data_IF_834646797275
#
_entry.id   IF_834646797275
#
_cell.length_a   1.000
_cell.length_b   1.000
_cell.length_c   1.000
_cell.angle_alpha   90.00
_cell.angle_beta   90.00
_cell.angle_gamma   90.00
#
_symmetry.space_group_name_H-M   'P 1'
#
loop_
_entity.id
_entity.type
_entity.pdbx_description
1 polymer ?
#
# COMPACT_ATOMS: atom_id res chain seq x y z
N UNK A 1 -23.35 -35.94 36.69
CA UNK A 1 -23.54 -35.66 34.89
C UNK A 1 -22.51 -34.16 35.33
N UNK A 2 -21.63 -34.45 35.10
CA UNK A 2 -20.40 -33.22 34.52
C UNK A 2 -20.66 -32.52 33.65
N UNK A 3 -21.23 -31.41 33.43
CA UNK A 3 -21.44 -30.70 32.34
C UNK A 3 -20.08 -30.07 32.37
N UNK A 4 -19.20 -30.86 30.71
CA UNK A 4 -18.47 -29.72 30.39
C UNK A 4 -18.66 -28.81 29.53
N UNK A 5 -18.65 -27.76 29.97
CA UNK A 5 -18.75 -26.43 29.07
C UNK A 5 -17.39 -26.53 27.97
N UNK A 6 -17.71 -26.63 27.46
CA UNK A 6 -16.91 -26.30 25.82
C UNK A 6 -16.62 -25.03 25.98
N UNK A 7 -15.51 -24.40 26.44
CA UNK A 7 -15.43 -22.88 26.55
C UNK A 7 -15.00 -23.01 25.14
N UNK A 8 -16.05 -22.34 23.95
CA UNK A 8 -15.06 -22.10 23.04
C UNK A 8 -14.01 -20.97 22.89
N UNK A 9 -12.70 -21.26 22.20
CA UNK A 9 -11.32 -20.69 22.26
C UNK A 9 -11.88 -19.04 22.24
N UNK A 10 -11.29 -18.27 22.82
CA UNK A 10 -11.59 -16.50 22.26
C UNK A 10 -11.01 -16.25 21.39
N UNK A 11 -12.04 -15.53 20.14
CA UNK A 11 -11.40 -14.93 19.01
C UNK A 11 -10.44 -14.03 19.14
N UNK A 12 -10.04 -13.43 20.34
CA UNK A 12 -9.03 -12.28 20.67
C UNK A 12 -8.45 -12.36 22.07
N UNK A 13 -7.38 -13.00 22.84
CA UNK A 13 -7.07 -13.39 23.55
C UNK A 13 -5.66 -12.65 24.40
N UNK A 14 -5.08 -12.28 25.70
CA UNK A 14 -4.04 -12.37 26.18
C UNK A 14 -2.89 -13.79 25.88
N UNK A 15 -1.96 -13.23 25.34
CA UNK A 15 -0.86 -14.10 24.58
C UNK A 15 -0.20 -14.67 26.27
N UNK A 16 -0.12 -13.93 27.40
CA UNK A 16 0.27 -14.11 28.81
C UNK A 16 -0.22 -15.30 29.75
N UNK A 17 -1.87 -15.27 29.58
CA UNK A 17 -2.60 -15.82 30.51
C UNK A 17 -3.80 -17.03 29.19
N UNK A 18 -3.82 -16.53 28.23
CA UNK A 18 -5.00 -16.93 27.53
C UNK A 18 -6.19 -16.27 27.77
N UNK A 19 -6.29 -15.60 28.66
CA UNK A 19 -7.85 -14.33 28.84
C UNK A 19 -8.34 -14.04 27.74
N UNK A 20 -9.74 -14.21 27.61
CA UNK A 20 -10.30 -13.47 26.60
C UNK A 20 -10.26 -11.93 26.80
N UNK A 21 -9.90 -11.44 25.63
CA UNK A 21 -9.81 -9.92 25.27
C UNK A 21 -11.16 -9.41 24.96
N UNK A 22 -11.99 -8.11 25.03
CA UNK A 22 -13.07 -7.39 24.13
C UNK A 22 -12.16 -7.09 22.81
N UNK A 23 -12.71 -7.05 21.75
CA UNK A 23 -12.07 -6.39 20.60
C UNK A 23 -12.15 -5.08 20.59
N UNK A 24 -12.93 -4.30 21.80
CA UNK A 24 -13.06 -3.23 21.93
C UNK A 24 -10.89 -2.50 22.71
N UNK A 25 -11.24 -3.80 23.35
CA UNK A 25 -10.28 -3.21 24.34
C UNK A 25 -8.86 -4.09 23.66
N UNK A 26 -9.03 -4.54 22.93
CA UNK A 26 -7.36 -4.83 21.92
C UNK A 26 -7.37 -4.35 20.59
N UNK A 27 -8.31 -3.20 19.97
CA UNK A 27 -8.11 -2.28 19.41
C UNK A 27 -7.53 -0.93 19.75
N UNK A 28 -7.70 -0.78 21.37
CA UNK A 28 -6.95 0.24 21.50
C UNK A 28 -5.43 0.00 22.00
N UNK A 29 -5.37 -0.96 22.97
CA UNK A 29 -3.93 -1.77 22.66
C UNK A 29 -2.87 -1.65 21.21
N UNK A 30 -4.14 -2.27 20.73
CA UNK A 30 -3.20 -2.29 19.03
C UNK A 30 -2.88 -1.01 18.49
N UNK A 31 -3.64 -0.17 18.45
CA UNK A 31 -3.30 1.17 18.22
C UNK A 31 -2.26 1.48 18.69
N UNK A 32 -2.39 1.66 20.27
CA UNK A 32 -0.78 1.96 21.18
C UNK A 32 0.30 1.71 20.57
N UNK A 33 0.37 0.26 20.47
CA UNK A 33 1.44 -0.89 19.93
C UNK A 33 1.58 0.05 18.55
N UNK A 34 0.48 -0.01 17.50
CA UNK A 34 1.04 0.30 16.05
C UNK A 34 1.51 1.54 15.93
N UNK A 35 1.21 2.73 16.54
CA UNK A 35 1.80 3.86 17.08
C UNK A 35 3.25 3.72 17.65
N UNK A 36 3.79 2.86 18.45
CA UNK A 36 4.96 3.18 18.77
C UNK A 36 6.29 2.20 17.62
N UNK A 37 6.08 0.92 17.13
CA UNK A 37 6.28 0.30 15.94
C UNK A 37 6.46 1.03 14.70
N UNK A 38 5.30 2.01 14.06
CA UNK A 38 5.57 3.02 13.29
C UNK A 38 6.34 3.99 13.53
N UNK A 39 6.38 4.63 14.84
CA UNK A 39 7.39 5.23 15.04
C UNK A 39 9.12 4.87 15.44
N UNK A 40 8.75 4.04 15.53
CA UNK A 40 10.23 3.03 15.48
C UNK A 40 11.24 3.02 13.83
N UNK A 41 9.94 2.45 13.39
CA UNK A 41 10.49 2.18 11.94
C UNK A 41 10.58 3.48 10.97
N UNK A 42 10.03 4.82 11.81
CA UNK A 42 10.40 6.02 10.99
C UNK A 42 12.07 6.31 11.82
N UNK A 43 12.53 5.73 12.46
CA UNK A 43 13.76 6.34 13.21
C UNK A 43 14.73 5.89 12.20
N UNK A 44 14.57 5.46 11.24
CA UNK A 44 15.25 5.22 10.12
C UNK A 44 14.81 5.80 8.52
N UNK A 45 15.90 6.40 8.10
CA UNK A 45 15.49 7.08 6.85
C UNK A 45 15.04 6.07 5.76
N UNK A 46 14.17 6.50 5.05
CA UNK A 46 13.50 5.79 4.01
C UNK A 46 13.12 4.04 4.48
N UNK A 47 13.10 4.08 5.73
CA UNK A 47 12.73 2.48 6.04
C UNK A 47 10.62 2.78 5.81
N UNK A 48 10.42 1.63 5.86
CA UNK A 48 9.10 1.47 6.12
C UNK A 48 8.12 -0.07 6.64
N UNK A 49 7.13 -0.85 6.38
CA UNK A 49 6.55 -1.48 7.07
C UNK A 49 5.63 -2.26 6.38
N UNK A 50 5.01 -3.47 5.94
CA UNK A 50 4.26 -3.88 5.47
C UNK A 50 3.22 -4.33 5.90
N UNK A 51 2.19 -4.41 5.85
CA UNK A 51 0.75 -4.70 6.37
C UNK A 51 0.94 -6.41 7.46
N UNK A 52 1.37 -7.23 6.85
CA UNK A 52 1.33 -8.72 7.35
C UNK A 52 2.40 -8.00 8.68
N UNK A 53 3.60 -7.27 8.52
CA UNK A 53 4.59 -6.98 9.58
C UNK A 53 4.13 -6.60 10.67
N UNK A 54 3.56 -5.74 10.13
CA UNK A 54 2.93 -4.45 11.37
C UNK A 54 1.80 -5.15 12.11
N UNK A 55 1.25 -5.79 11.22
CA UNK A 55 -0.24 -6.89 12.45
C UNK A 55 0.59 -7.95 13.22
N UNK A 56 1.72 -7.87 12.65
CA UNK A 56 2.35 -9.46 13.53
C UNK A 56 2.75 -8.86 14.89
N UNK A 57 3.83 -7.32 14.66
CA UNK A 57 4.18 -6.41 15.36
C UNK A 57 3.73 -6.17 16.66
N UNK A 58 2.24 -5.95 15.72
CA UNK A 58 1.07 -5.16 16.47
C UNK A 58 0.60 -6.04 17.88
N UNK A 59 0.83 -7.08 17.37
CA UNK A 59 0.22 -8.29 18.29
C UNK A 59 1.23 -8.70 19.51
N UNK A 60 2.64 -9.00 18.62
CA UNK A 60 3.39 -8.91 19.76
C UNK A 60 3.67 -8.00 20.91
N UNK A 61 3.91 -6.75 20.68
CA UNK A 61 4.05 -5.66 21.29
C UNK A 61 2.78 -5.47 22.36
N UNK A 62 1.73 -5.37 21.84
CA UNK A 62 0.55 -5.69 22.50
C UNK A 62 0.35 -6.84 23.71
N UNK A 63 0.91 -7.84 23.54
CA UNK A 63 0.48 -9.40 23.76
C UNK A 63 -0.43 -9.60 24.21
N UNK A 64 -1.36 -9.07 23.25
CA UNK A 64 -2.85 -9.35 22.10
C UNK A 64 -3.07 -10.22 20.85
N UNK A 65 -3.28 -11.62 20.77
CA UNK A 65 -3.26 -12.24 19.67
C UNK A 65 -5.17 -11.97 19.14
N UNK A 66 -4.83 -12.25 18.01
CA UNK A 66 -6.11 -12.80 17.48
C UNK A 66 -6.60 -13.71 16.16
N UNK A 67 -7.72 -14.49 16.39
CA UNK A 67 -7.57 -15.22 15.17
C UNK A 67 -8.18 -14.33 14.05
N UNK A 68 -8.89 -13.47 14.43
CA UNK A 68 -9.05 -12.80 12.74
C UNK A 68 -8.42 -12.13 11.97
N UNK A 69 -8.23 -12.79 10.48
CA UNK A 69 -7.72 -12.10 9.61
C UNK A 69 -6.76 -10.48 9.81
N UNK A 70 -5.47 -9.86 10.08
CA UNK A 70 -5.41 -9.00 10.08
C UNK A 70 -6.09 -8.27 8.77
N UNK A 71 -6.78 -7.90 7.70
CA UNK A 71 -7.46 -7.39 6.75
C UNK A 71 -8.50 -6.73 7.49
N UNK A 72 -9.25 -7.33 8.67
CA UNK A 72 -10.50 -6.95 9.54
C UNK A 72 -10.29 -5.65 10.40
N UNK A 73 -9.19 -5.79 10.80
CA UNK A 73 -9.03 -5.15 12.15
C UNK A 73 -7.07 -3.74 11.75
N UNK A 74 -6.68 -3.96 10.91
CA UNK A 74 -5.51 -3.41 10.97
C UNK A 74 -5.78 -2.34 10.50
N UNK A 75 -6.77 -2.01 9.49
CA UNK A 75 -7.01 -0.78 8.89
C UNK A 75 -7.72 -0.07 9.73
N UNK A 76 -8.53 -0.53 10.88
CA UNK A 76 -9.38 0.30 11.83
C UNK A 76 -8.46 0.90 12.62
N UNK A 77 -7.40 0.07 13.14
CA UNK A 77 -6.17 0.53 13.83
C UNK A 77 -5.41 1.91 13.47
N UNK A 78 -4.68 1.21 11.88
CA UNK A 78 -3.87 2.69 11.04
C UNK A 78 -4.99 3.85 11.45
N UNK A 79 -6.69 3.54 10.82
CA UNK A 79 -7.22 4.79 11.13
C UNK A 79 -7.11 5.62 12.47
N UNK A 80 -7.16 4.99 13.46
CA UNK A 80 -7.11 5.61 14.88
C UNK A 80 -5.79 6.00 14.87
N UNK A 81 -4.39 5.10 14.17
CA UNK A 81 -3.18 6.07 14.50
C UNK A 81 -2.87 7.31 14.09
N UNK A 82 -4.33 7.51 12.76
CA UNK A 82 -3.86 8.66 11.95
C UNK A 82 -4.47 9.74 12.59
N UNK A 83 -5.87 9.92 13.06
CA UNK A 83 -6.36 10.21 14.31
C UNK A 83 -5.06 10.42 15.19
N UNK A 84 -5.04 10.33 16.05
CA UNK A 84 -4.17 10.39 17.26
C UNK A 84 -2.86 11.30 16.81
N UNK A 85 -2.04 10.94 15.25
CA UNK A 85 -1.09 11.83 15.25
C UNK A 85 -1.45 13.14 14.55
N UNK A 86 -2.48 12.84 13.94
CA UNK A 86 -3.59 13.90 13.65
C UNK A 86 -3.80 15.42 14.82
N UNK A 87 -4.19 15.16 15.66
CA UNK A 87 -4.57 15.26 16.99
C UNK A 87 -3.57 15.80 17.85
N UNK A 88 -2.14 15.43 17.82
CA UNK A 88 -1.24 15.54 18.30
C UNK A 88 -0.37 16.16 17.71
N UNK A 89 -0.56 17.00 16.37
CA UNK A 89 0.08 18.06 15.50
C UNK A 89 1.43 16.61 14.70
N UNK A 90 1.36 15.53 15.32
CA UNK A 90 2.58 14.71 14.75
C UNK A 90 2.34 14.07 13.68
N UNK A 91 3.15 13.64 12.58
CA UNK A 91 3.42 12.99 10.87
C UNK A 91 2.78 12.47 11.09
N UNK A 92 1.82 12.37 9.39
CA UNK A 92 0.77 10.66 9.84
C UNK A 92 1.63 9.68 9.76
N UNK A 93 2.46 8.78 10.53
CA UNK A 93 2.96 7.82 10.72
C UNK A 93 2.49 6.26 10.28
N UNK A 94 0.85 6.46 10.17
CA UNK A 94 0.29 5.34 9.26
C UNK A 94 0.46 5.35 7.72
N UNK A 95 0.75 6.29 6.92
CA UNK A 95 2.08 6.36 5.98
C UNK A 95 3.33 5.38 5.95
N UNK A 96 3.79 5.37 6.51
CA UNK A 96 5.33 4.29 6.30
C UNK A 96 4.24 2.49 6.21
N UNK A 97 2.73 2.31 6.52
CA UNK A 97 2.64 0.99 6.56
C UNK A 97 2.48 0.92 4.99
N UNK A 98 2.89 -0.13 3.99
CA UNK A 98 2.56 -0.19 3.34
C UNK A 98 1.96 -1.66 2.34
N UNK A 99 1.41 -1.80 1.49
CA UNK A 99 1.34 -3.38 0.94
C UNK A 99 2.49 -3.77 0.47
N UNK A 100 1.96 -5.63 0.26
CA UNK A 100 3.03 -5.71 -0.28
C UNK A 100 4.01 -5.76 -1.38
N UNK A 101 3.21 -4.98 -2.50
CA UNK A 101 4.01 -4.69 -3.58
C UNK A 101 4.51 -3.02 -3.39
N UNK A 102 4.46 -2.76 -2.01
CA UNK A 102 4.95 -1.62 -1.68
C UNK A 102 4.35 -0.43 -1.82
N UNK A 103 2.90 -0.77 -2.27
CA UNK A 103 2.11 0.79 -2.66
C UNK A 103 1.64 1.22 -1.68
N UNK A 104 0.94 2.47 -1.15
CA UNK A 104 0.19 2.92 -0.18
C UNK A 104 -1.38 1.89 0.01
N UNK A 105 -1.60 1.74 1.12
CA UNK A 105 -3.01 1.05 1.16
C UNK A 105 -3.91 1.93 1.19
N UNK A 106 -5.61 1.06 0.66
CA UNK A 106 -6.93 2.44 1.09
C UNK A 106 -6.65 2.99 1.94
N UNK A 107 -6.54 2.96 3.09
CA UNK A 107 -6.27 3.86 4.63
C UNK A 107 -5.26 5.21 4.43
N UNK A 108 -4.66 5.26 3.59
CA UNK A 108 -4.00 6.76 2.87
C UNK A 108 -4.78 7.56 2.77
N UNK A 109 -6.33 7.19 2.37
CA UNK A 109 -7.33 8.37 2.02
C UNK A 109 -7.85 8.83 2.94
N UNK A 110 -7.96 8.39 4.25
CA UNK A 110 -8.29 8.63 6.01
C UNK A 110 -7.33 9.70 5.96
N UNK A 111 -6.18 9.56 5.75
CA UNK A 111 -5.54 10.64 5.93
C UNK A 111 -5.47 12.02 5.52
N UNK A 112 -5.53 11.89 4.29
CA UNK A 112 -6.12 12.83 3.08
C UNK A 112 -7.40 14.07 3.98
N UNK A 113 -8.38 12.84 4.26
CA UNK A 113 -9.35 13.18 4.63
C UNK A 113 -9.72 13.93 6.24
N UNK A 114 -8.96 13.33 6.95
CA UNK A 114 -8.37 14.11 8.43
C UNK A 114 -7.58 15.32 7.64
N UNK A 115 -6.50 15.76 6.52
CA UNK A 115 -5.76 16.96 6.90
C UNK A 115 -6.97 17.66 5.92
N UNK A 116 -7.99 17.29 5.47
CA UNK A 116 -9.11 18.36 4.80
C UNK A 116 -8.22 18.56 3.11
N UNK A 117 -7.38 17.53 2.78
CA UNK A 117 -6.81 17.62 1.29
C UNK A 117 -7.41 16.83 0.61
N UNK A 118 -7.29 17.67 -0.53
CA UNK A 118 -8.57 16.17 -2.27
C UNK A 118 -7.24 15.15 -1.93
N UNK A 119 -8.05 14.00 -3.29
CA UNK A 119 -7.22 13.40 -3.03
C UNK A 119 -6.48 13.73 -4.36
N UNK A 120 -5.01 13.59 -4.23
CA UNK A 120 -4.18 13.55 -5.55
C UNK A 120 -3.62 12.98 -6.42
N UNK A 121 -3.49 13.47 -7.43
CA UNK A 121 -3.26 12.95 -8.90
C UNK A 121 -1.85 12.09 -8.36
N UNK A 122 -1.23 11.68 -7.98
CA UNK A 122 -0.07 11.07 -7.60
C UNK A 122 -0.11 10.69 -6.30
N UNK A 123 -1.01 9.66 -5.35
CA UNK A 123 -1.20 9.64 -4.63
C UNK A 123 0.39 8.97 -3.59
N UNK A 124 1.22 7.78 -4.55
CA UNK A 124 1.82 7.56 -4.27
C UNK A 124 3.30 8.45 -3.68
N UNK A 125 3.58 9.51 -4.58
CA UNK A 125 4.69 10.73 -4.41
C UNK A 125 3.64 11.38 -3.27
N UNK A 126 2.88 11.95 -3.02
CA UNK A 126 2.36 12.44 -1.65
C UNK A 126 2.25 11.50 -0.79
N UNK A 127 2.38 10.26 -0.65
CA UNK A 127 2.23 9.34 0.25
C UNK A 127 3.93 9.21 0.58
N UNK A 128 4.62 9.35 -0.10
CA UNK A 128 6.14 9.20 -0.18
C UNK A 128 6.62 10.86 0.58
N UNK A 129 5.71 11.86 0.21
CA UNK A 129 6.28 13.08 0.72
C UNK A 129 6.07 13.27 2.64
N UNK A 130 4.71 12.36 2.82
CA UNK A 130 4.33 12.24 4.01
C UNK A 130 5.35 11.17 4.80
N UNK A 131 5.62 10.08 4.24
CA UNK A 131 6.78 9.45 4.74
C UNK A 131 8.07 10.11 5.32
N UNK A 132 8.43 10.90 4.61
CA UNK A 132 9.49 12.03 4.42
C UNK A 132 9.51 12.69 5.57
N UNK A 133 8.13 13.33 6.11
CA UNK A 133 7.73 14.02 6.83
C UNK A 133 8.09 13.63 8.43
N UNK A 134 7.52 12.44 7.74
CA UNK A 134 7.83 11.19 9.58
C UNK A 134 9.54 11.16 9.68
N UNK A 135 10.10 10.69 8.74
CA UNK A 135 11.75 10.76 9.04
C UNK A 135 12.75 11.88 9.30
N UNK A 136 11.73 13.32 8.76
CA UNK A 136 12.00 14.56 9.68
C UNK A 136 11.83 14.55 10.95
N UNK A 137 11.18 14.17 11.27
CA UNK A 137 10.54 13.94 12.99
C UNK A 137 11.27 13.26 13.94
N UNK A 138 11.19 11.89 13.32
CA UNK A 138 12.07 10.81 14.16
C UNK A 138 13.08 10.43 13.34
N UNK A 139 13.57 10.20 12.50
CA UNK A 139 14.74 9.60 12.14
C UNK A 139 16.17 10.70 12.81
N UNK A 140 17.02 9.09 12.93
CA UNK A 140 18.27 8.94 13.45
C UNK A 140 19.62 9.55 12.72
N UNK A 141 19.32 8.75 11.41
CA UNK A 141 20.18 8.69 10.54
C UNK A 141 19.88 9.57 9.05
N UNK A 142 19.40 11.08 9.05
CA UNK A 142 18.62 11.79 8.41
C UNK A 142 19.75 12.21 7.57
N UNK A 143 19.88 11.83 6.02
CA UNK A 143 21.15 12.62 5.34
C UNK A 143 21.23 14.19 5.87
N UNK A 144 22.53 14.66 5.73
CA UNK A 144 22.98 16.68 6.05
C UNK A 144 22.12 16.96 5.28
N UNK A 145 21.62 16.61 4.24
CA UNK A 145 20.91 18.03 3.07
C UNK A 145 19.19 17.64 3.54
N UNK A 146 18.59 17.20 4.62
CA UNK A 146 17.32 16.70 4.83
C UNK A 146 16.63 15.39 4.05
N UNK A 147 17.50 15.01 3.20
CA UNK A 147 16.78 13.68 2.46
C UNK A 147 15.75 14.45 1.02
N UNK A 148 15.15 14.02 0.58
CA UNK A 148 14.12 13.96 -0.22
C UNK A 148 13.05 12.71 0.24
N UNK A 149 11.85 13.18 -0.45
CA UNK A 149 10.52 12.16 -0.52
C UNK A 149 11.22 11.13 -1.72
N UNK A 150 10.87 9.69 -1.42
CA UNK A 150 11.14 8.85 -2.38
C UNK A 150 10.41 7.70 -1.83
N UNK A 151 10.28 7.62 -4.00
CA UNK A 151 9.27 5.94 -3.62
C UNK A 151 9.83 4.72 -3.25
N UNK A 152 9.21 3.61 -2.73
CA UNK A 152 9.47 2.54 -2.00
C UNK A 152 9.95 1.86 -3.35
N UNK A 153 11.02 0.71 -3.10
CA UNK A 153 12.27 0.54 -4.48
C UNK A 153 11.10 -0.34 -5.50
N UNK A 154 9.88 -0.99 -5.37
CA UNK A 154 8.94 -1.46 -6.36
C UNK A 154 8.20 -0.83 -6.64
N UNK A 155 7.92 -0.01 -6.09
CA UNK A 155 6.81 1.62 -7.06
C UNK A 155 8.16 2.33 -8.12
N UNK A 156 8.97 2.36 -7.38
CA UNK A 156 9.74 3.17 -8.40
C UNK A 156 10.25 3.01 -9.42
N UNK A 157 10.60 1.24 -9.10
CA UNK A 157 10.96 0.31 -10.70
C UNK A 157 10.24 -0.05 -11.18
N UNK A 158 8.29 0.13 -11.23
CA UNK A 158 7.47 -0.41 -11.98
C UNK A 158 7.14 1.03 -12.90
N UNK A 159 7.34 2.03 -12.28
CA UNK A 159 7.58 3.43 -12.67
C UNK A 159 8.68 3.75 -13.82
N UNK A 160 9.50 3.38 -13.36
CA UNK A 160 10.71 3.00 -14.64
C UNK A 160 10.91 2.47 -15.85
N UNK A 161 9.95 1.30 -15.89
CA UNK A 161 9.83 0.19 -16.80
C UNK A 161 8.62 0.86 -17.58
N UNK A 162 7.44 1.23 -17.21
CA UNK A 162 6.11 2.32 -17.59
C UNK A 162 6.79 3.16 -18.10
N UNK A 163 7.88 4.18 -18.14
CA UNK A 163 8.27 4.97 -18.67
C UNK A 163 9.34 4.65 -19.48
N UNK A 164 9.98 3.43 -19.70
CA UNK A 164 10.86 3.10 -21.00
C UNK A 164 9.88 2.97 -21.90
N UNK A 165 8.61 1.53 -21.25
CA UNK A 165 8.17 1.57 -22.51
C UNK A 165 7.25 2.60 -23.05
N UNK A 166 6.57 3.72 -22.96
CA UNK A 166 6.19 4.51 -23.60
C UNK A 166 7.48 5.17 -24.13
N UNK A 167 8.41 5.96 -24.00
CA UNK A 167 9.30 6.11 -24.53
C UNK A 167 10.07 5.61 -26.02
N UNK A 168 9.70 4.29 -25.84
CA UNK A 168 10.12 3.07 -26.79
C UNK A 168 8.92 3.30 -27.55
N UNK A 169 7.87 3.64 -27.55
CA UNK A 169 6.56 3.59 -28.02
C UNK A 169 6.54 4.92 -28.86
N UNK A 170 6.67 5.82 -28.44
CA UNK A 170 6.71 7.25 -28.54
C UNK A 170 8.03 7.69 -29.60
N UNK A 171 9.70 6.85 -29.75
CA UNK A 171 10.36 6.66 -30.53
C UNK A 171 10.16 6.04 -31.63
N UNK A 172 9.15 4.69 -31.71
CA UNK A 172 8.89 3.95 -32.50
C UNK A 172 7.36 4.72 -33.69
N UNK A 173 6.62 5.39 -33.21
CA UNK A 173 5.68 6.08 -33.71
C UNK A 173 6.30 7.31 -34.34
N UNK A 174 7.14 7.97 -33.84
CA UNK A 174 8.25 9.19 -34.32
C UNK A 174 8.93 8.63 -35.70
N UNK A 175 9.85 7.30 -35.83
CA UNK A 175 10.15 6.99 -36.60
C UNK A 175 9.23 6.12 -38.11
N UNK A 176 7.93 6.20 -37.51
CA UNK A 176 7.08 6.09 -38.53
C UNK A 176 6.43 7.36 -38.91
N UNK A 177 7.10 8.62 -39.14
CA UNK A 177 6.50 9.51 -39.36
C UNK A 177 7.62 10.25 -39.99
N UNK A 178 8.62 9.89 -40.31
CA UNK A 178 9.43 10.12 -41.36
C UNK A 178 9.37 10.04 -42.36
N UNK A 179 9.22 11.10 -43.43
CA UNK A 179 8.64 10.41 -44.98
C UNK A 179 9.68 9.99 -45.40
N UNK A 180 10.07 8.58 -46.19
CA UNK A 180 11.00 7.95 -47.25
C UNK A 180 10.51 8.66 -47.95
N UNK A 181 11.23 9.38 -48.83
CA UNK A 181 11.89 9.26 -50.12
C UNK A 181 11.73 7.82 -51.04
N UNK A 182 11.13 7.46 -51.68
CA UNK A 182 11.27 6.79 -53.20
C UNK A 182 11.66 5.59 -52.86
N UNK A 183 10.39 4.04 -52.68
CA UNK A 183 10.51 3.26 -54.42
C UNK A 183 9.23 2.70 -54.53
N UNK A 184 8.59 3.23 -55.39
CA UNK A 184 7.62 1.71 -55.91
C UNK A 184 7.99 0.54 -56.02
N UNK A 185 6.68 -0.55 -55.45
CA UNK A 185 6.21 -1.13 -56.42
C UNK A 185 5.53 -2.23 -55.40
N UNK A 186 4.37 -2.50 -56.31
CA UNK A 186 2.68 -3.18 -56.14
C UNK A 186 3.05 -4.41 -55.22
N UNK A 187 2.88 -4.57 -54.07
CA UNK A 187 1.65 -5.90 -53.57
C UNK A 187 0.28 -5.81 -53.01
N UNK A 188 -0.42 -5.79 -52.79
CA UNK A 188 -1.67 -5.82 -51.92
C UNK A 188 -1.63 -6.87 -50.90
N UNK A 189 -1.04 -6.41 -49.57
CA UNK A 189 -1.09 -7.63 -48.32
C UNK A 189 -2.60 -7.38 -47.75
N UNK A 190 -3.38 -8.34 -47.52
CA UNK A 190 -4.77 -8.42 -46.94
C UNK A 190 -4.66 -7.55 -45.51
N UNK A 191 -5.42 -6.86 -45.08
CA UNK A 191 -5.32 -6.36 -43.71
C UNK A 191 -5.82 -7.30 -42.34
N UNK A 192 -5.15 -7.38 -41.27
CA UNK A 192 -5.06 -8.51 -40.93
C UNK A 192 -6.76 -7.21 -39.65
N UNK A 193 -7.63 -8.15 -39.40
CA UNK A 193 -8.54 -8.08 -38.40
C UNK A 193 -7.87 -7.80 -36.85
N UNK A 194 -8.75 -6.87 -36.50
CA UNK A 194 -8.76 -6.98 -35.25
C UNK A 194 -8.76 -7.81 -34.34
N UNK A 195 -7.55 -8.18 -33.40
CA UNK A 195 -7.81 -9.37 -32.54
C UNK A 195 -8.58 -8.64 -31.38
N UNK A 196 -9.54 -9.34 -31.30
CA UNK A 196 -10.16 -8.96 -30.16
C UNK A 196 -9.75 -8.84 -28.76
N UNK A 197 -9.71 -8.43 -27.70
CA UNK A 197 -9.25 -8.73 -26.49
C UNK A 197 -10.06 -9.65 -25.36
N UNK A 198 -9.41 -11.20 -25.05
CA UNK A 198 -10.46 -11.65 -24.02
C UNK A 198 -11.13 -10.32 -22.62
N UNK A 199 -12.24 -10.86 -22.52
CA UNK A 199 -13.22 -10.29 -21.89
C UNK A 199 -13.50 -11.11 -20.35
N UNK A 200 -13.44 -10.37 -19.17
CA UNK A 200 -13.65 -11.61 -17.94
C UNK A 200 -15.53 -12.31 -18.27
N UNK A 201 -15.31 -13.29 -18.10
CA UNK A 201 -16.55 -13.48 -18.15
C UNK A 201 -17.91 -13.45 -17.09
N UNK A 202 -17.40 -13.48 -15.95
CA UNK A 202 -17.97 -12.60 -14.75
C UNK A 202 -17.97 -10.83 -14.25
N UNK A 203 -16.97 -10.57 -15.23
CA UNK A 203 -17.72 -8.38 -14.84
C UNK A 203 -17.45 -7.89 -15.91
N UNK A 204 -17.15 -8.72 -17.26
CA UNK A 204 -17.10 -8.18 -18.52
C UNK A 204 -16.05 -6.76 -18.85
N UNK A 205 -14.91 -6.96 -18.01
CA UNK A 205 -14.01 -6.23 -18.22
C UNK A 205 -13.09 -6.58 -19.11
N UNK A 206 -12.23 -5.56 -19.80
CA UNK A 206 -11.26 -6.52 -20.66
C UNK A 206 -10.31 -7.12 -19.81
N UNK A 207 -9.36 -8.39 -20.16
CA UNK A 207 -8.44 -8.82 -19.54
C UNK A 207 -6.88 -7.96 -20.27
N UNK A 208 -6.24 -7.65 -18.89
CA UNK A 208 -4.66 -7.62 -19.14
C UNK A 208 -3.64 -8.96 -19.79
N UNK A 209 -2.86 -8.52 -20.42
CA UNK A 209 -2.05 -9.69 -21.06
C UNK A 209 -1.61 -10.74 -20.52
N UNK A 210 -1.80 -10.89 -19.27
CA UNK A 210 -1.84 -11.91 -17.95
C UNK A 210 -3.27 -12.55 -17.95
N UNK A 211 -3.96 -12.48 -18.48
CA UNK A 211 -5.32 -12.70 -18.60
C UNK A 211 -6.32 -13.33 -17.02
N UNK A 212 -5.48 -12.48 -15.75
CA UNK A 212 -6.24 -12.20 -14.58
C UNK A 212 -7.06 -11.01 -14.16
N UNK A 213 -8.22 -11.30 -14.17
CA UNK A 213 -9.02 -10.36 -14.00
C UNK A 213 -8.86 -9.74 -12.16
N UNK A 214 -8.65 -8.80 -12.16
CA UNK A 214 -8.62 -7.87 -11.10
C UNK A 214 -9.76 -7.00 -10.34
N UNK A 215 -10.56 -7.29 -10.97
CA UNK A 215 -12.04 -6.58 -10.76
C UNK A 215 -13.37 -7.50 -10.08
N UNK A 216 -12.98 -8.84 -9.91
CA UNK A 216 -13.96 -9.80 -9.22
C UNK A 216 -13.08 -10.96 -8.44
#
# INVERSE_FOLDING_TARGET
VIDVQQGSVPTTWRAADGSAVTFTEARLEWTRAAHEVLADTATRFNNFIVNTELAELVQEESGIRTAVKWQHWLPVVLDKVAEHCHENNEPPLSALCVRKNQTVGTGYRYILELAGLPIPDDLEMHAAAARWQCYQHFATDLPADGGLPTLPPKVAAIRQSTSADLATAEAAEAAVKRPSAARRSTAAIPKPEPVRKPVCLNCHVELPANKICYYC
#
